data_IF_060567236289
#
_entry.id   IF_060567236289
#
_cell.length_a   1.000
_cell.length_b   1.000
_cell.length_c   1.000
_cell.angle_alpha   90.00
_cell.angle_beta   90.00
_cell.angle_gamma   90.00
#
_symmetry.space_group_name_H-M   'P 1'
#
loop_
_entity.id
_entity.type
_entity.pdbx_description
1 polymer ?
#
# COMPACT_ATOMS: atom_id res chain seq x y z
N UNK A 1 -19.18 10.11 -10.42
CA UNK A 1 -17.86 11.03 -9.48
C UNK A 1 -16.82 11.00 -10.21
N UNK A 2 -16.73 12.28 -10.82
CA UNK A 2 -15.72 12.78 -12.39
C UNK A 2 -14.48 12.56 -11.47
N UNK A 3 -13.46 11.67 -11.60
CA UNK A 3 -12.26 11.25 -11.06
C UNK A 3 -11.33 12.46 -11.77
N UNK A 4 -10.82 13.65 -10.80
CA UNK A 4 -9.96 14.66 -11.86
C UNK A 4 -8.80 13.93 -11.90
N UNK A 5 -8.22 13.76 -13.28
CA UNK A 5 -7.05 13.13 -13.25
C UNK A 5 -5.94 14.62 -13.47
N UNK A 6 -5.05 14.05 -13.27
CA UNK A 6 -3.34 15.27 -13.22
C UNK A 6 -2.07 14.09 -13.88
N UNK A 7 -1.34 14.92 -14.72
CA UNK A 7 -0.40 14.66 -15.14
C UNK A 7 0.89 14.86 -13.76
N UNK A 8 1.80 14.16 -13.26
CA UNK A 8 2.56 14.61 -12.17
C UNK A 8 4.05 13.99 -12.59
N UNK A 9 5.08 14.60 -11.98
CA UNK A 9 6.56 13.52 -12.42
C UNK A 9 6.96 13.04 -10.85
N UNK A 10 7.56 11.81 -10.70
CA UNK A 10 8.24 11.24 -9.76
C UNK A 10 9.57 12.14 -9.63
N UNK A 11 9.70 12.07 -8.52
CA UNK A 11 11.29 12.92 -8.24
C UNK A 11 11.89 11.72 -6.74
N UNK A 12 13.23 11.07 -6.92
CA UNK A 12 13.56 10.31 -6.63
C UNK A 12 14.37 11.41 -5.58
N UNK A 13 14.03 11.14 -4.11
CA UNK A 13 15.20 12.00 -2.77
C UNK A 13 15.72 10.87 -2.26
N UNK A 14 17.26 10.89 -1.74
CA UNK A 14 17.69 9.67 -0.52
C UNK A 14 16.85 9.64 0.97
N UNK A 15 15.75 10.51 1.15
CA UNK A 15 15.41 10.21 2.34
C UNK A 15 14.28 10.97 2.73
N UNK A 16 13.28 10.84 3.02
CA UNK A 16 11.60 11.38 3.88
C UNK A 16 11.81 10.30 4.98
N UNK A 17 11.32 11.23 5.71
CA UNK A 17 10.66 11.30 6.88
C UNK A 17 9.54 10.33 7.17
N UNK A 18 8.95 9.56 6.13
CA UNK A 18 7.96 8.97 6.14
C UNK A 18 8.09 7.21 5.78
N UNK A 19 6.92 6.35 5.63
CA UNK A 19 7.51 5.56 4.79
C UNK A 19 8.03 5.22 3.75
N UNK A 20 9.31 4.38 3.50
CA UNK A 20 9.95 4.43 2.20
C UNK A 20 8.84 3.98 0.76
N UNK A 21 8.13 3.68 0.99
CA UNK A 21 6.89 3.16 -0.19
C UNK A 21 6.25 4.21 -0.30
N UNK A 22 6.08 5.24 0.44
CA UNK A 22 5.51 6.16 0.15
C UNK A 22 5.20 7.40 -0.34
N UNK A 23 4.66 8.46 -0.62
CA UNK A 23 4.84 9.33 -1.40
C UNK A 23 4.58 10.61 -0.74
N UNK A 24 5.44 11.82 -0.88
CA UNK A 24 5.43 13.52 -0.40
C UNK A 24 4.61 13.97 -2.05
N UNK A 25 4.33 15.34 -1.22
CA UNK A 25 3.37 16.37 -2.16
C UNK A 25 3.64 17.61 -1.77
N UNK A 26 4.04 18.37 -2.24
CA UNK A 26 3.55 20.24 -1.68
C UNK A 26 2.33 20.06 -1.42
N UNK A 27 1.59 20.52 -0.70
CA UNK A 27 0.34 20.54 -0.04
C UNK A 27 -0.67 22.04 -0.71
N UNK A 28 0.05 23.31 -1.14
CA UNK A 28 -0.64 23.94 -1.92
C UNK A 28 -0.72 23.69 -3.38
N UNK A 29 -0.31 22.69 -3.96
CA UNK A 29 0.14 22.42 -5.51
C UNK A 29 -1.51 21.31 -5.17
N UNK A 30 -1.36 20.45 -4.76
CA UNK A 30 -1.82 19.18 -4.30
C UNK A 30 -3.34 19.85 -4.06
N UNK A 31 -3.36 20.69 -3.50
CA UNK A 31 -5.15 21.05 -2.93
C UNK A 31 -5.47 21.89 -3.86
N UNK A 32 -4.56 22.73 -4.83
CA UNK A 32 -5.24 23.42 -6.31
C UNK A 32 -5.32 23.03 -6.88
N UNK A 33 -5.40 21.34 -7.15
CA UNK A 33 -5.60 20.66 -7.94
C UNK A 33 -6.66 20.01 -7.68
N UNK A 34 -6.11 18.98 -6.30
CA UNK A 34 -7.70 18.12 -6.17
C UNK A 34 -8.65 18.38 -4.87
N UNK A 35 -8.88 20.05 -4.70
CA UNK A 35 -9.09 20.26 -3.58
C UNK A 35 -8.87 20.09 -2.41
N UNK A 36 -9.25 20.46 -0.76
CA UNK A 36 -8.60 20.65 0.45
C UNK A 36 -8.77 19.29 0.84
N UNK A 37 -7.61 18.59 1.74
CA UNK A 37 -8.01 17.73 2.13
C UNK A 37 -6.87 16.76 3.59
N UNK A 38 -7.15 16.22 4.10
CA UNK A 38 -6.29 15.91 5.34
C UNK A 38 -5.11 14.92 4.51
N UNK A 39 -3.96 15.06 5.44
CA UNK A 39 -2.77 14.26 4.90
C UNK A 39 -2.38 13.24 6.43
N UNK A 40 -2.24 12.04 5.90
CA UNK A 40 -1.71 11.77 4.73
C UNK A 40 -3.16 11.22 3.76
N UNK A 41 -3.02 11.55 2.59
CA UNK A 41 -4.05 10.99 1.99
C UNK A 41 -3.60 9.63 0.76
N UNK A 42 -4.76 9.05 0.33
CA UNK A 42 -4.64 8.04 -0.75
C UNK A 42 -4.81 8.73 -2.24
N UNK A 43 -3.75 8.13 -3.04
CA UNK A 43 -4.17 8.97 -4.57
C UNK A 43 -3.89 7.70 -5.52
N UNK A 44 -4.74 6.77 -6.50
CA UNK A 44 -4.86 6.05 -7.26
C UNK A 44 -3.73 7.06 -8.71
N UNK A 45 -2.41 6.40 -9.33
CA UNK A 45 -1.50 6.28 -10.02
C UNK A 45 -1.26 5.38 -10.69
N UNK A 46 -1.49 5.81 -11.79
CA UNK A 46 -1.38 4.93 -13.53
C UNK A 46 -0.21 5.75 -14.48
N UNK A 47 0.24 4.47 -15.10
CA UNK A 47 1.20 4.89 -16.45
C UNK A 47 0.65 5.64 -17.73
N UNK A 48 -0.81 5.51 -17.75
CA UNK A 48 -1.13 5.45 -19.25
C UNK A 48 -3.09 6.96 -18.80
N UNK A 49 -3.26 7.31 -19.98
CA UNK A 49 -4.33 8.04 -19.95
C UNK A 49 -5.46 7.54 -20.54
N UNK A 50 -5.70 6.34 -20.70
CA UNK A 50 -7.20 5.69 -21.38
C UNK A 50 -7.54 4.95 -20.56
N UNK A 51 -8.61 4.64 -20.84
CA UNK A 51 -10.00 4.22 -20.05
C UNK A 51 -10.19 2.43 -20.93
N UNK A 52 -9.33 2.32 -21.63
CA UNK A 52 -9.33 1.06 -21.91
C UNK A 52 -8.05 0.13 -21.80
N UNK A 53 -7.26 0.59 -21.05
CA UNK A 53 -6.21 0.21 -20.40
C UNK A 53 -6.27 -0.98 -19.35
N UNK A 54 -6.15 -1.94 -19.36
CA UNK A 54 -5.97 -3.16 -18.44
C UNK A 54 -4.86 -3.03 -17.44
N UNK A 55 -4.20 -2.01 -17.49
CA UNK A 55 -3.52 -1.42 -16.90
C UNK A 55 -3.85 -1.07 -15.04
N UNK A 56 -3.36 -1.79 -14.23
CA UNK A 56 -4.60 -1.64 -13.10
C UNK A 56 -3.83 -0.13 -12.07
N UNK A 57 -4.77 0.44 -11.77
CA UNK A 57 -4.45 1.55 -11.03
C UNK A 57 -3.28 1.18 -10.00
N UNK A 58 -2.56 1.63 -9.59
CA UNK A 58 -2.07 1.27 -7.79
C UNK A 58 -1.87 2.47 -6.85
N UNK A 59 -2.59 2.10 -5.63
CA UNK A 59 -3.32 3.47 -4.83
C UNK A 59 -1.80 3.36 -4.03
N UNK A 60 -1.48 4.98 -3.68
CA UNK A 60 -0.42 5.06 -2.69
C UNK A 60 -0.54 6.11 -1.76
N UNK A 61 0.04 5.80 -0.84
CA UNK A 61 -0.12 6.99 0.37
C UNK A 61 0.49 8.39 -0.03
N UNK A 62 -0.24 9.03 0.26
CA UNK A 62 0.52 10.49 -0.34
C UNK A 62 0.22 11.52 0.80
N UNK A 63 1.49 11.79 1.96
CA UNK A 63 2.10 12.64 2.83
C UNK A 63 2.07 13.53 2.41
N UNK A 64 1.14 15.55 2.56
CA UNK A 64 1.49 16.51 1.83
C UNK A 64 1.94 16.98 3.26
N UNK A 65 2.71 18.28 2.50
CA UNK A 65 3.50 18.65 3.09
C UNK A 65 4.49 20.26 2.55
N UNK A 66 4.96 21.19 3.36
CA UNK A 66 5.41 21.67 2.66
C UNK A 66 6.88 21.93 2.18
N UNK A 67 7.24 21.02 1.09
CA UNK A 67 8.34 20.46 0.56
C UNK A 67 8.68 21.57 -0.53
N UNK A 68 9.03 22.28 0.19
CA UNK A 68 9.69 23.92 -0.95
C UNK A 68 11.22 23.40 -1.57
N UNK A 69 10.87 22.46 -3.03
CA UNK A 69 12.18 21.95 -3.69
C UNK A 69 13.28 21.85 -2.93
N UNK A 70 13.97 21.64 -1.54
CA UNK A 70 15.05 21.67 -0.93
C UNK A 70 15.17 20.26 -0.80
N UNK A 71 14.30 18.68 -0.72
CA UNK A 71 14.86 17.71 -0.64
C UNK A 71 16.43 18.06 -2.26
N UNK A 72 17.04 17.35 -1.60
CA UNK A 72 18.15 17.38 -2.65
C UNK A 72 18.04 16.32 -3.65
N UNK A 73 17.89 16.50 -4.76
CA UNK A 73 17.22 15.52 -5.36
C UNK A 73 18.18 15.23 -6.39
N UNK A 74 18.44 14.07 -6.62
CA UNK A 74 20.40 13.55 -7.45
C UNK A 74 19.61 13.61 -9.10
N UNK A 75 18.54 14.01 -9.45
CA UNK A 75 18.50 14.57 -11.08
C UNK A 75 18.52 15.39 -11.48
N UNK A 76 19.61 15.73 -12.80
CA UNK A 76 19.92 17.31 -13.58
C UNK A 76 18.65 17.45 -13.64
N UNK A 77 18.32 19.21 -14.10
CA UNK A 77 16.89 19.83 -14.17
C UNK A 77 17.54 19.72 -15.92
N UNK A 78 16.57 18.66 -16.02
CA UNK A 78 16.19 19.03 -18.17
C UNK A 78 14.98 20.42 -17.43
N UNK A 79 15.86 21.12 -18.56
CA UNK A 79 14.77 22.71 -18.68
C UNK A 79 13.59 22.52 -19.35
N UNK A 80 13.09 21.74 -19.65
CA UNK A 80 11.31 21.46 -20.26
C UNK A 80 10.35 21.34 -19.03
N UNK A 81 10.12 21.32 -17.92
CA UNK A 81 9.25 20.95 -16.99
C UNK A 81 8.16 22.48 -16.61
N UNK A 82 8.21 23.08 -17.15
CA UNK A 82 7.37 24.23 -16.66
C UNK A 82 5.78 24.38 -16.93
N UNK A 83 5.53 22.94 -17.42
CA UNK A 83 4.28 22.64 -17.84
C UNK A 83 3.66 21.88 -17.01
N UNK A 84 4.19 21.09 -16.16
CA UNK A 84 3.37 19.73 -14.74
C UNK A 84 3.53 20.46 -13.74
N UNK A 85 1.82 20.48 -13.48
CA UNK A 85 1.42 20.88 -12.45
C UNK A 85 1.80 20.46 -10.91
N UNK A 86 2.07 19.41 -10.76
CA UNK A 86 2.86 18.92 -9.36
C UNK A 86 3.89 17.56 -10.18
N UNK A 87 4.69 17.35 -8.87
CA UNK A 87 5.87 16.53 -8.76
C UNK A 87 4.97 15.77 -7.46
N UNK A 88 5.79 15.04 -7.40
CA UNK A 88 5.58 13.80 -6.05
C UNK A 88 6.65 13.32 -5.97
N UNK A 89 7.31 13.21 -4.83
CA UNK A 89 8.49 13.17 -4.09
C UNK A 89 8.48 11.64 -3.60
N UNK A 90 9.54 10.55 -3.96
CA UNK A 90 9.89 8.79 -2.92
C UNK A 90 11.37 8.73 -2.52
N UNK A 91 11.56 7.75 -2.06
CA UNK A 91 12.66 7.04 -2.10
C UNK A 91 13.10 6.16 -3.44
N UNK A 92 13.96 6.36 -3.27
CA UNK A 92 14.65 4.99 -4.36
C UNK A 92 14.13 3.75 -4.27
N UNK A 93 13.76 3.04 -2.98
CA UNK A 93 12.80 2.03 -2.63
C UNK A 93 11.80 1.80 -3.36
N UNK A 94 10.86 2.97 -3.56
CA UNK A 94 9.72 3.36 -4.27
C UNK A 94 10.20 3.20 -5.62
N UNK A 95 10.72 3.03 -6.16
CA UNK A 95 11.13 3.56 -8.01
C UNK A 95 11.63 1.94 -7.99
N UNK A 96 12.65 1.51 -7.17
CA UNK A 96 12.49 -0.01 -7.17
C UNK A 96 11.72 -1.17 -7.35
N UNK A 97 10.65 -0.74 -6.31
CA UNK A 97 9.37 -1.74 -5.77
C UNK A 97 8.83 -1.56 -6.92
N UNK A 98 7.71 -0.55 -7.46
CA UNK A 98 6.84 -0.30 -8.35
C UNK A 98 7.89 -0.68 -9.67
N UNK A 99 8.94 -0.85 -10.11
CA UNK A 99 9.45 -1.10 -11.15
C UNK A 99 8.88 0.74 -12.35
N UNK A 100 9.06 1.46 -11.44
CA UNK A 100 8.92 3.03 -12.22
C UNK A 100 9.81 3.60 -12.61
N UNK A 101 10.18 5.09 -13.02
CA UNK A 101 11.32 5.55 -13.72
C UNK A 101 10.79 7.03 -14.04
N UNK A 102 11.93 7.99 -12.99
CA UNK A 102 11.83 8.92 -13.01
C UNK A 102 11.68 10.06 -14.06
N UNK A 103 11.80 9.61 -15.51
CA UNK A 103 12.04 10.32 -16.98
C UNK A 103 10.58 10.30 -17.51
N UNK A 104 9.47 9.43 -16.76
CA UNK A 104 7.97 9.41 -17.17
C UNK A 104 7.12 10.14 -16.10
N UNK A 105 5.98 10.68 -17.35
CA UNK A 105 5.27 11.40 -16.33
C UNK A 105 4.04 10.23 -16.52
N UNK A 106 2.90 10.34 -15.28
CA UNK A 106 1.91 9.57 -14.79
C UNK A 106 0.91 10.35 -14.17
N UNK A 107 0.11 9.30 -14.12
CA UNK A 107 -1.23 9.99 -14.05
C UNK A 107 -1.91 9.85 -12.60
N UNK A 108 -1.83 10.97 -12.09
CA UNK A 108 -2.16 10.81 -10.37
C UNK A 108 -4.03 11.58 -10.04
N UNK A 109 -5.19 10.27 -9.49
CA UNK A 109 -6.06 11.22 -9.16
C UNK A 109 -6.18 11.21 -7.63
N UNK A 110 -7.25 12.17 -6.95
CA UNK A 110 -7.51 11.64 -5.09
C UNK A 110 -8.22 10.81 -5.84
N UNK A 111 -8.23 9.64 -4.78
CA UNK A 111 -9.26 9.33 -4.40
C UNK A 111 -9.92 8.54 -2.53
N UNK A 112 -11.33 8.61 -2.39
CA UNK A 112 -11.67 8.01 -1.16
C UNK A 112 -11.25 6.20 -1.24
N UNK A 113 -10.46 5.80 -0.47
CA UNK A 113 -10.27 4.69 -0.48
C UNK A 113 -11.17 4.02 -0.27
N UNK A 114 -11.79 2.52 -0.37
CA UNK A 114 -12.54 1.98 0.50
C UNK A 114 -12.39 0.72 1.41
N UNK A 115 -12.72 0.75 2.59
CA UNK A 115 -12.41 -0.39 3.57
C UNK A 115 -12.43 -2.02 3.34
N UNK A 116 -11.56 -2.61 3.56
CA UNK A 116 -11.68 -3.98 2.87
C UNK A 116 -12.50 -4.63 4.58
N UNK A 117 -12.88 -5.96 4.22
CA UNK A 117 -13.31 -6.63 4.98
C UNK A 117 -12.77 -7.81 5.42
N UNK A 118 -11.98 -8.13 4.53
CA UNK A 118 -10.74 -9.21 5.21
C UNK A 118 -9.50 -8.97 4.36
N UNK A 119 -8.59 -9.17 4.96
CA UNK A 119 -7.23 -9.06 5.10
C UNK A 119 -6.36 -11.14 4.78
N UNK A 120 -5.65 -11.36 4.09
CA UNK A 120 -5.06 -12.49 4.06
C UNK A 120 -3.48 -11.65 4.04
N UNK A 121 -2.35 -11.92 4.96
CA UNK A 121 -0.86 -12.10 4.98
C UNK A 121 -0.64 -13.10 4.65
N UNK A 122 0.31 -13.24 4.06
CA UNK A 122 1.86 -13.96 4.15
C UNK A 122 3.08 -13.63 5.11
N UNK A 123 2.76 -14.58 5.84
CA UNK A 123 4.88 -14.11 6.33
C UNK A 123 6.16 -14.89 5.93
N UNK A 124 6.98 -13.94 4.87
CA UNK A 124 7.78 -14.34 4.60
C UNK A 124 8.64 -15.38 5.75
N UNK A 125 8.88 -15.32 7.38
CA UNK A 125 9.62 -15.93 8.35
C UNK A 125 8.85 -16.27 9.17
N UNK A 126 9.57 -17.13 9.55
CA UNK A 126 8.73 -18.19 10.92
C UNK A 126 8.92 -16.28 11.92
N UNK A 127 10.21 -16.05 11.87
CA UNK A 127 10.51 -14.61 13.19
C UNK A 127 8.80 -13.10 12.51
N UNK A 128 8.98 -13.26 11.41
CA UNK A 128 7.51 -12.15 10.79
C UNK A 128 6.36 -12.62 11.80
N UNK A 129 5.93 -14.38 11.54
CA UNK A 129 4.56 -14.88 11.82
C UNK A 129 4.68 -14.82 13.33
N UNK A 130 5.71 -15.35 13.79
CA UNK A 130 5.49 -14.62 15.34
C UNK A 130 5.37 -13.29 15.79
N UNK A 131 6.16 -12.79 15.51
CA UNK A 131 6.15 -11.08 15.36
C UNK A 131 4.51 -10.51 15.44
N UNK A 132 4.18 -10.89 14.34
CA UNK A 132 2.65 -10.93 13.70
C UNK A 132 1.63 -11.30 14.75
N UNK A 133 1.84 -12.27 16.20
CA UNK A 133 1.06 -12.98 17.10
C UNK A 133 1.31 -12.04 18.30
N UNK A 134 2.55 -11.36 18.03
CA UNK A 134 2.49 -10.63 19.37
C UNK A 134 0.97 -9.35 19.51
N UNK A 135 0.46 -8.83 20.66
CA UNK A 135 -0.40 -7.63 21.31
C UNK A 135 0.09 -6.58 20.69
N UNK A 136 1.38 -6.11 20.54
CA UNK A 136 2.09 -5.31 19.76
C UNK A 136 1.84 -4.91 18.68
N UNK A 137 1.22 -5.75 17.79
CA UNK A 137 1.06 -5.86 16.28
C UNK A 137 -0.48 -5.76 16.46
N UNK A 138 -1.28 -6.16 17.00
CA UNK A 138 -2.65 -5.98 17.20
C UNK A 138 -2.88 -4.88 17.56
N UNK A 139 -2.32 -4.05 18.52
CA UNK A 139 -2.59 -2.83 19.47
C UNK A 139 -1.96 -1.65 18.01
N UNK A 140 -0.68 -1.84 17.49
CA UNK A 140 -0.26 -1.07 15.99
C UNK A 140 -1.71 -1.37 15.47
N UNK A 141 -2.04 -2.36 14.73
CA UNK A 141 -3.59 -1.78 14.12
C UNK A 141 -4.51 -1.46 14.40
N UNK A 142 -5.09 -1.57 15.79
CA UNK A 142 -6.04 -1.10 16.34
C UNK A 142 -5.91 0.69 16.74
N UNK A 143 -4.29 1.27 16.88
CA UNK A 143 -3.86 2.73 16.75
C UNK A 143 -3.51 3.46 15.51
N UNK A 144 -3.98 2.36 14.52
CA UNK A 144 -3.26 2.65 12.95
C UNK A 144 -4.51 3.07 12.69
N UNK A 145 -6.11 2.19 12.79
CA UNK A 145 -7.11 2.34 11.98
C UNK A 145 -7.70 3.59 12.66
N UNK A 146 -7.87 3.97 14.09
CA UNK A 146 -8.32 4.76 15.06
C UNK A 146 -7.76 6.29 14.65
N UNK A 147 -6.77 6.59 14.68
CA UNK A 147 -5.72 7.46 13.92
C UNK A 147 -5.92 8.43 12.87
N UNK A 148 -6.71 7.55 11.65
CA UNK A 148 -6.95 7.95 10.09
C UNK A 148 -5.19 7.70 9.90
N UNK A 149 -4.79 7.05 10.23
CA UNK A 149 -3.45 6.59 9.62
C UNK A 149 -3.65 5.73 8.42
N UNK A 150 -3.27 5.87 7.15
CA UNK A 150 -3.79 5.06 6.14
C UNK A 150 -3.04 3.52 5.87
N UNK A 151 -3.87 2.84 6.59
CA UNK A 151 -3.03 1.27 6.38
C UNK A 151 -3.60 0.83 4.91
N UNK A 152 -2.61 1.36 4.14
CA UNK A 152 -3.01 0.96 2.75
C UNK A 152 -2.28 -0.93 2.60
N UNK A 153 -3.49 -1.13 1.61
CA UNK A 153 -3.18 -2.53 1.85
C UNK A 153 -3.32 -2.91 0.38
N UNK A 154 -2.67 -4.05 -0.62
CA UNK A 154 -3.19 -4.37 -2.05
C UNK A 154 -2.60 -5.86 -2.29
N UNK A 155 -3.09 -6.81 -2.68
CA UNK A 155 -2.66 -8.34 -3.13
C UNK A 155 -1.77 -8.08 -4.04
N UNK A 156 -0.80 -9.01 -3.42
CA UNK A 156 0.79 -9.10 -4.32
C UNK A 156 1.85 -8.39 -3.68
N UNK A 157 1.27 -7.00 -2.84
CA UNK A 157 2.23 -6.49 -1.97
C UNK A 157 2.44 -6.46 -0.55
N UNK A 158 3.68 -5.53 -0.35
CA UNK A 158 4.19 -5.29 1.09
C UNK A 158 3.25 -5.25 1.98
N UNK A 159 3.06 -4.75 3.43
CA UNK A 159 2.21 -4.14 4.22
C UNK A 159 2.87 -2.66 4.31
N UNK A 160 1.94 -1.86 3.82
CA UNK A 160 1.99 -0.43 3.77
C UNK A 160 1.98 0.76 4.77
N UNK A 161 1.87 0.06 6.09
CA UNK A 161 1.41 0.51 7.34
C UNK A 161 2.75 1.35 8.03
N UNK A 162 2.10 2.58 8.57
CA UNK A 162 2.85 3.20 9.01
C UNK A 162 3.71 2.74 10.16
N UNK A 163 5.26 3.23 10.36
CA UNK A 163 5.69 2.15 11.51
C UNK A 163 5.65 2.96 12.78
N UNK A 164 4.74 2.93 13.61
CA UNK A 164 4.08 3.41 14.63
C UNK A 164 4.41 2.80 16.12
N UNK A 165 5.10 3.24 16.65
CA UNK A 165 5.92 2.58 18.37
C UNK A 165 4.54 1.57 18.90
N UNK A 166 3.38 2.27 18.28
CA UNK A 166 2.61 0.82 18.90
C UNK A 166 2.56 -0.43 18.22
N UNK A 167 3.03 -0.86 16.87
CA UNK A 167 3.80 -1.93 16.37
C UNK A 167 5.58 -2.59 17.45
N UNK A 168 5.83 -1.71 18.27
CA UNK A 168 7.06 -2.08 18.24
C UNK A 168 7.60 -0.59 18.78
N UNK A 169 8.75 -0.65 19.44
CA UNK A 169 9.83 0.21 20.02
C UNK A 169 10.84 0.57 18.64
N UNK A 170 11.01 -0.21 17.95
CA UNK A 170 12.66 0.39 17.26
C UNK A 170 11.67 -0.11 15.26
N UNK A 171 11.42 1.43 15.26
CA UNK A 171 11.17 1.79 14.00
C UNK A 171 12.03 1.05 12.66
N UNK A 172 13.00 0.41 12.56
CA UNK A 172 13.40 0.06 11.82
C UNK A 172 12.79 -1.78 11.92
N UNK A 173 12.97 -2.19 13.16
CA UNK A 173 12.51 -3.34 13.14
C UNK A 173 11.23 -3.36 12.77
N UNK A 174 10.38 -2.79 13.10
CA UNK A 174 8.96 -3.16 12.34
C UNK A 174 8.65 -2.67 11.07
N UNK A 175 9.94 -1.64 10.09
CA UNK A 175 9.45 -1.98 9.28
C UNK A 175 10.21 -2.84 8.16
N UNK A 176 11.20 -3.73 8.62
CA UNK A 176 11.80 -4.90 8.50
C UNK A 176 10.44 -6.01 8.30
N UNK A 177 9.50 -6.47 9.45
CA UNK A 177 8.42 -6.78 9.46
C UNK A 177 7.43 -6.64 8.37
N UNK A 178 7.30 -5.23 8.34
CA UNK A 178 6.42 -5.02 7.14
C UNK A 178 6.60 -5.42 6.27
N UNK A 179 7.61 -5.15 5.77
CA UNK A 179 8.36 -5.88 4.01
C UNK A 179 8.42 -7.43 3.53
N UNK A 180 8.17 -8.01 5.13
CA UNK A 180 8.32 -10.00 5.01
C UNK A 180 6.93 -10.16 5.31
N UNK A 181 6.04 -9.16 5.41
CA UNK A 181 4.37 -9.66 5.50
C UNK A 181 4.01 -8.76 4.01
N UNK A 182 3.51 -10.42 2.90
CA UNK A 182 2.76 -10.22 1.92
C UNK A 182 0.88 -10.50 1.56
N UNK A 183 0.41 -8.86 1.37
CA UNK A 183 -0.91 -9.18 1.01
C UNK A 183 -1.26 -10.64 -0.18
N UNK A 184 -2.32 -11.54 0.01
CA UNK A 184 -2.14 -12.52 -0.60
C UNK A 184 -3.42 -12.25 -0.93
N UNK A 185 -4.71 -11.57 -0.42
CA UNK A 185 -6.32 -12.02 -0.87
C UNK A 185 -6.20 -10.68 0.16
N UNK A 186 -7.31 -9.37 -0.39
CA UNK A 186 -8.11 -8.56 0.21
C UNK A 186 -9.85 -8.66 -0.72
N UNK A 187 -10.12 -8.50 0.20
CA UNK A 187 -11.76 -8.63 -0.08
C UNK A 187 -12.87 -7.23 0.51
N UNK A 188 -13.76 -6.85 0.09
CA UNK A 188 -14.55 -7.06 -1.58
C UNK A 188 -13.76 -6.62 -2.76
N UNK A 189 -12.08 -6.51 -2.42
CA UNK A 189 -11.18 -5.92 -3.62
C UNK A 189 -9.85 -5.65 -3.40
N UNK A 190 -9.22 -5.60 -4.26
CA UNK A 190 -7.44 -6.21 -4.68
C UNK A 190 -6.88 -4.91 -3.64
N UNK A 191 -7.35 -4.05 -3.66
CA UNK A 191 -6.41 -2.92 -2.85
C UNK A 191 -7.23 -2.28 -1.48
N UNK A 192 -7.01 -1.53 -0.57
CA UNK A 192 -8.09 -0.92 0.26
C UNK A 192 -7.30 -0.62 1.81
N UNK A 193 -8.44 -0.22 2.14
CA UNK A 193 -7.56 0.34 3.56
C UNK A 193 -8.37 -0.83 4.84
N UNK A 194 -7.54 -0.80 6.03
CA UNK A 194 -7.74 -1.51 7.14
C UNK A 194 -8.32 -0.96 7.95
N UNK A 195 -9.26 -0.99 8.18
CA UNK A 195 -10.00 -0.32 9.69
C UNK A 195 -10.31 -1.03 10.67
N UNK A 196 -10.86 -0.69 12.12
CA UNK A 196 -11.19 -1.33 13.27
C UNK A 196 -12.00 -2.86 12.51
N UNK A 197 -12.71 -3.00 11.53
CA UNK A 197 -14.02 -3.73 11.38
C UNK A 197 -13.20 -4.36 10.52
N UNK A 198 -11.87 -4.57 9.73
CA UNK A 198 -11.27 -5.35 9.31
C UNK A 198 -10.72 -6.68 9.61
N UNK A 199 -10.73 -7.63 8.72
CA UNK A 199 -10.03 -8.94 9.35
C UNK A 199 -8.97 -9.08 9.13
N UNK A 200 -8.35 -9.21 10.13
CA UNK A 200 -6.80 -9.35 9.97
C UNK A 200 -6.42 -11.02 10.17
N UNK A 201 -5.57 -11.62 8.72
CA UNK A 201 -4.99 -13.02 8.92
C UNK A 201 -3.68 -12.95 8.90
N UNK A 202 -2.66 -13.91 9.68
CA UNK A 202 -1.33 -13.48 8.84
C UNK A 202 -1.74 -15.18 8.95
N UNK A 203 -1.06 -15.69 8.12
CA UNK A 203 -0.38 -17.24 7.84
C UNK A 203 1.21 -17.66 7.70
N UNK A 204 1.89 -18.77 7.73
CA UNK A 204 2.75 -18.84 7.63
C UNK A 204 3.42 -18.95 6.25
N UNK A 205 4.42 -18.48 5.33
CA UNK A 205 4.45 -19.33 3.82
C UNK A 205 5.51 -20.19 3.88
N UNK A 206 5.07 -21.25 3.39
CA UNK A 206 5.65 -22.81 3.20
C UNK A 206 7.05 -22.37 2.44
N UNK A 207 7.54 -21.73 1.13
CA UNK A 207 8.26 -21.48 0.49
C UNK A 207 8.40 -19.55 0.74
N UNK A 208 9.72 -19.11 -0.17
CA UNK A 208 10.17 -17.92 -0.46
C UNK A 208 9.33 -17.60 -1.38
N UNK A 209 8.43 -16.60 -1.06
CA UNK A 209 7.17 -16.00 -1.89
C UNK A 209 8.10 -15.10 -3.13
N UNK A 210 8.71 -16.03 -4.26
CA UNK A 210 9.42 -15.52 -5.32
C UNK A 210 7.93 -14.64 -5.90
N UNK A 211 8.61 -13.36 -6.91
CA UNK A 211 7.62 -12.62 -7.57
C UNK A 211 7.24 -13.56 -8.86
N UNK A 212 7.35 -14.70 -9.17
CA UNK A 212 6.81 -15.58 -10.00
C UNK A 212 5.59 -16.24 -9.55
N UNK A 213 5.53 -16.18 -8.02
CA UNK A 213 4.59 -17.23 -7.57
C UNK A 213 3.01 -15.98 -7.63
N UNK A 214 3.18 -14.65 -7.55
CA UNK A 214 2.61 -13.94 -7.96
C UNK A 214 1.62 -13.82 -9.20
N UNK A 215 2.60 -13.82 -9.91
CA UNK A 215 1.76 -14.16 -11.23
C UNK A 215 0.78 -15.52 -11.94
N UNK A 216 1.77 -16.33 -11.18
CA UNK A 216 0.97 -17.73 -11.28
C UNK A 216 -0.59 -17.65 -10.29
N UNK A 217 -0.31 -17.67 -9.84
CA UNK A 217 -1.76 -16.88 -8.41
C UNK A 217 -2.66 -16.24 -9.30
N UNK A 218 -2.16 -14.65 -9.92
CA UNK A 218 -2.93 -13.65 -10.64
C UNK A 218 -3.69 -14.71 -11.33
N UNK A 219 -2.93 -15.71 -12.24
CA UNK A 219 -3.60 -15.99 -13.44
C UNK A 219 -4.55 -17.23 -13.19
N UNK A 220 -4.12 -17.86 -12.08
CA UNK A 220 -5.24 -19.03 -11.38
C UNK A 220 -6.36 -17.86 -10.59
N UNK A 221 -6.46 -16.57 -9.99
CA UNK A 221 -7.55 -15.74 -9.32
C UNK A 221 -8.53 -15.39 -11.19
N UNK A 222 -7.96 -15.28 -12.27
CA UNK A 222 -8.83 -14.44 -12.99
C UNK A 222 -9.73 -15.91 -13.49
N UNK A 223 -8.89 -17.17 -13.40
CA UNK A 223 -9.79 -17.98 -13.31
C UNK A 223 -10.71 -18.69 -12.29
N UNK A 224 -10.22 -18.54 -11.00
CA UNK A 224 -11.20 -18.77 -9.99
C UNK A 224 -12.38 -17.40 -9.96
N UNK A 225 -12.18 -16.27 -10.74
CA UNK A 225 -13.74 -15.49 -10.46
C UNK A 225 -14.20 -16.18 -11.64
N UNK A 226 -13.74 -16.81 -12.60
CA UNK A 226 -15.16 -17.79 -13.52
C UNK A 226 -15.59 -18.96 -13.04
N UNK A 227 -15.36 -19.45 -11.83
CA UNK A 227 -16.17 -20.25 -11.58
C UNK A 227 -16.12 -20.94 -9.89
N UNK A 228 -17.54 -20.39 -9.63
CA UNK A 228 -18.95 -20.45 -8.76
C UNK A 228 -18.11 -21.10 -7.72
N UNK A 229 -17.92 -20.94 -6.20
CA UNK A 229 -18.69 -21.00 -4.61
C UNK A 229 -18.69 -22.37 -3.72
N UNK A 230 -17.54 -23.22 -4.99
CA UNK A 230 -17.85 -24.46 -4.49
C UNK A 230 -16.25 -26.01 -4.25
N UNK A 231 -15.27 -24.61 -4.37
CA UNK A 231 -13.95 -25.08 -4.00
C UNK A 231 -12.92 -24.56 -3.34
N UNK A 232 -13.12 -24.29 -2.08
CA UNK A 232 -12.10 -23.76 -1.46
C UNK A 232 -11.43 -25.27 -0.77
N UNK A 233 -11.98 -26.23 -1.06
CA UNK A 233 -11.52 -27.45 -0.88
C UNK A 233 -9.53 -27.75 -0.91
N UNK A 234 -9.24 -27.24 -1.63
CA UNK A 234 -7.55 -27.22 -1.86
C UNK A 234 -6.46 -26.54 -1.00
N UNK A 235 -7.07 -25.14 -0.57
CA UNK A 235 -6.26 -24.49 -0.21
C UNK A 235 -6.18 -24.42 1.40
N UNK A 236 -7.10 -25.98 1.31
CA UNK A 236 -6.55 -26.15 2.92
C UNK A 236 -5.43 -27.04 3.46
N UNK A 237 -4.68 -27.52 2.49
CA UNK A 237 -3.65 -28.43 2.74
C UNK A 237 -2.33 -27.53 2.83
N UNK A 238 -2.64 -26.43 2.48
CA UNK A 238 -0.93 -25.35 2.88
C UNK A 238 -0.93 -24.97 3.75
N UNK A 239 -2.04 -24.36 4.25
CA UNK A 239 -1.99 -23.28 5.69
C UNK A 239 -1.97 -24.23 7.45
N UNK A 240 -1.09 -24.07 7.75
CA UNK A 240 -0.49 -24.64 8.55
C UNK A 240 -1.48 -24.32 9.74
N UNK A 241 -1.91 -22.58 9.97
CA UNK A 241 -1.99 -22.01 11.27
C UNK A 241 -3.01 -20.54 10.53
N UNK A 242 -4.54 -20.73 10.76
CA UNK A 242 -4.71 -18.93 10.62
C UNK A 242 -5.31 -18.74 11.89
N UNK A 243 -5.30 -16.95 11.87
CA UNK A 243 -5.56 -16.77 13.01
C UNK A 243 -6.50 -15.52 12.69
N UNK A 244 -7.85 -15.49 13.05
CA UNK A 244 -8.78 -14.35 12.67
C UNK A 244 -8.64 -13.21 13.89
N UNK A 245 -8.36 -12.01 13.54
CA UNK A 245 -8.47 -11.03 14.57
C UNK A 245 -9.85 -10.47 14.11
N UNK A 246 -10.87 -10.79 15.03
CA UNK A 246 -11.77 -10.12 14.98
C UNK A 246 -12.54 -9.73 16.55
N UNK A 247 -13.02 -8.91 15.84
CA UNK A 247 -13.53 -7.84 17.29
C UNK A 247 -13.75 -8.40 18.70
N UNK A 248 -12.81 -7.46 20.11
CA UNK A 248 -13.42 -7.86 21.14
C UNK A 248 -15.26 -7.00 21.16
N UNK A 249 -15.83 -8.27 21.45
CA UNK A 249 -17.49 -7.79 21.88
C UNK A 249 -17.13 -7.26 23.18
N UNK A 250 -16.82 -6.01 24.11
CA UNK A 250 -17.23 -5.69 25.22
C UNK A 250 -18.71 -5.47 25.60
N UNK A 251 -19.46 -6.41 25.79
CA UNK A 251 -20.36 -6.40 26.34
C UNK A 251 -20.37 -5.68 27.87
N UNK A 252 -21.18 -4.75 27.93
CA UNK A 252 -21.83 -3.99 28.82
C UNK A 252 -23.22 -3.18 28.78
#
# INVERSE_FOLDING_TARGET
MDLKLCKFKLRSVQQLPIHPLHLAADQVKWCTIFGRCESPTIAAISKQFTYLSDEPFVFAVVHLGNHSDNLHSEETLDKQDSNIPLTLHCTKDFFDHYELSGNQQYNVSHIKPFPLEQVVFAAKTDETFNWSQQNAFETGLLVASTCNKSMLVRCGDVFLAPPLPAFGADTNYVLDRFYELYAVQCEPAQQGIITVSTSVVVVKSQKSVDKSITEEFFDMNLKIQMFNESHLGWYKKDLTSVIICSEYSASQ
#
